data_IF_230056621684
#
_entry.id   IF_230056621684
#
_cell.length_a   1.000
_cell.length_b   1.000
_cell.length_c   1.000
_cell.angle_alpha   90.00
_cell.angle_beta   90.00
_cell.angle_gamma   90.00
#
_symmetry.space_group_name_H-M   'P 1'
#
loop_
_entity.id
_entity.type
_entity.pdbx_description
1 polymer ?
#
# COMPACT_ATOMS: atom_id res chain seq x y z
N UNK A 1 -0.86 -2.74 11.07
CA UNK A 1 -1.61 -1.67 10.66
C UNK A 1 -0.48 -0.63 9.99
N UNK A 2 0.46 -1.66 9.79
CA UNK A 2 1.68 -0.42 8.75
C UNK A 2 1.16 0.32 7.72
N UNK A 3 1.17 -0.57 6.74
CA UNK A 3 0.93 -0.75 5.45
C UNK A 3 -0.45 -0.55 4.65
N UNK A 4 -1.62 -0.14 5.08
CA UNK A 4 -3.17 0.04 5.10
C UNK A 4 -3.72 1.55 5.05
N UNK A 5 -2.64 2.38 4.75
CA UNK A 5 -2.50 3.73 4.79
C UNK A 5 -1.15 4.20 4.22
N UNK A 6 -1.26 5.35 3.56
CA UNK A 6 -0.08 5.93 2.84
C UNK A 6 0.16 7.40 4.07
N UNK A 7 -0.80 7.84 4.28
CA UNK A 7 -0.36 8.98 5.25
C UNK A 7 0.94 8.65 6.61
N UNK A 8 0.97 9.55 6.94
CA UNK A 8 2.51 9.54 8.44
C UNK A 8 3.33 8.87 8.20
N UNK A 9 3.86 8.46 6.62
CA UNK A 9 5.38 8.43 6.08
C UNK A 9 5.88 9.53 5.05
N UNK A 10 7.28 9.45 4.94
CA UNK A 10 7.90 10.40 3.79
C UNK A 10 8.12 9.24 2.72
N UNK A 11 8.02 9.66 1.80
CA UNK A 11 8.55 8.88 0.38
C UNK A 11 9.32 9.97 -0.93
N UNK A 12 10.38 9.30 -1.34
CA UNK A 12 11.03 10.21 -2.12
C UNK A 12 10.52 9.99 -3.46
N UNK A 13 10.49 11.56 -3.56
CA UNK A 13 9.75 12.41 -4.42
C UNK A 13 10.59 11.42 -5.94
N UNK A 14 11.87 11.29 -5.90
CA UNK A 14 12.90 10.66 -6.97
C UNK A 14 12.14 9.49 -7.49
N UNK A 15 11.94 8.35 -6.58
CA UNK A 15 11.19 7.31 -6.35
C UNK A 15 9.70 6.97 -7.54
N UNK A 16 9.42 7.63 -6.75
CA UNK A 16 7.68 8.14 -6.93
C UNK A 16 7.79 9.19 -8.78
N UNK A 17 8.75 9.97 -9.09
CA UNK A 17 8.54 10.30 -10.71
C UNK A 17 9.14 9.73 -11.32
N UNK A 18 10.32 8.67 -11.07
CA UNK A 18 11.11 8.16 -12.05
C UNK A 18 10.02 6.56 -12.32
N UNK A 19 10.02 6.34 -11.49
CA UNK A 19 8.93 5.08 -11.78
C UNK A 19 7.44 5.04 -11.68
N UNK A 20 7.29 6.43 -12.00
CA UNK A 20 5.76 6.31 -11.84
C UNK A 20 4.34 5.96 -11.28
N UNK A 21 5.03 5.97 -9.85
CA UNK A 21 3.83 5.02 -8.87
C UNK A 21 2.86 6.28 -8.34
N UNK A 22 1.24 5.59 -8.64
CA UNK A 22 0.51 6.18 -8.74
C UNK A 22 -0.17 5.83 -7.92
N UNK A 23 -1.72 6.57 -7.78
CA UNK A 23 -2.79 5.30 -6.82
C UNK A 23 -3.28 5.31 -8.02
N UNK A 24 -4.00 4.54 -8.53
CA UNK A 24 -4.50 3.32 -9.62
C UNK A 24 -6.00 4.28 -9.18
N UNK A 25 -6.86 4.74 -10.12
CA UNK A 25 -8.22 5.70 -10.33
C UNK A 25 -9.45 4.34 -10.25
N UNK A 26 -8.82 2.99 -10.34
CA UNK A 26 -9.97 2.15 -10.46
C UNK A 26 -10.20 1.07 -9.25
N UNK A 27 -9.49 1.29 -8.20
CA UNK A 27 -9.15 1.27 -6.55
C UNK A 27 -10.07 1.80 -5.99
N UNK A 28 -11.36 1.88 -5.20
CA UNK A 28 -11.90 2.33 -4.41
C UNK A 28 -11.44 1.86 -3.03
N UNK A 29 -11.02 0.74 -3.02
CA UNK A 29 -10.55 0.79 -1.47
C UNK A 29 -9.34 0.10 -1.40
N UNK A 30 -8.77 0.06 -0.64
CA UNK A 30 -6.90 -0.43 -0.27
C UNK A 30 -6.35 -0.18 -1.79
N UNK A 31 -6.36 1.17 -2.34
CA UNK A 31 -5.77 1.99 -3.11
C UNK A 31 -4.17 2.51 -2.03
N UNK A 32 -4.27 2.75 -1.12
CA UNK A 32 -3.06 2.96 -0.35
C UNK A 32 -2.68 1.88 -0.06
N UNK A 33 -2.92 0.37 0.13
CA UNK A 33 -2.11 -0.62 -0.22
C UNK A 33 -1.34 -1.02 -1.13
N UNK A 34 -2.09 -1.00 -2.30
CA UNK A 34 -1.83 -0.87 -3.49
C UNK A 34 -0.28 -0.12 -4.13
N UNK A 35 -0.91 1.40 -3.50
CA UNK A 35 0.71 2.27 -3.85
C UNK A 35 1.76 2.07 -2.89
N UNK A 36 1.19 1.66 -1.37
CA UNK A 36 2.68 0.92 -0.75
C UNK A 36 3.52 0.38 -1.13
N UNK A 37 2.63 -1.31 -1.73
CA UNK A 37 3.15 -2.05 -2.27
C UNK A 37 4.23 -2.05 -3.95
N UNK A 38 3.49 -0.95 -4.60
CA UNK A 38 4.06 -0.68 -5.81
C UNK A 38 5.37 0.40 -5.72
N UNK A 39 5.26 1.35 -5.11
CA UNK A 39 6.10 2.11 -4.40
C UNK A 39 6.93 1.11 -3.52
N UNK A 40 7.23 0.30 -2.68
CA UNK A 40 8.25 -0.59 -2.21
C UNK A 40 9.25 -1.64 -2.95
N UNK A 41 8.83 -1.59 -4.16
CA UNK A 41 9.32 -2.46 -5.50
C UNK A 41 10.76 -1.19 -6.01
N UNK A 42 10.44 -0.60 -5.65
CA UNK A 42 11.47 0.66 -5.98
C UNK A 42 12.68 0.65 -4.70
N UNK A 43 12.40 0.55 -3.27
CA UNK A 43 12.95 0.96 -2.57
C UNK A 43 14.55 -0.14 -1.96
N UNK A 44 15.50 0.62 -1.68
CA UNK A 44 16.50 -0.02 -1.56
C UNK A 44 16.74 0.08 -0.13
N UNK A 45 16.01 1.08 0.67
CA UNK A 45 16.07 1.20 2.60
C UNK A 45 15.13 1.68 3.05
N UNK A 46 14.69 1.32 3.70
CA UNK A 46 13.46 1.63 5.01
C UNK A 46 13.53 2.42 5.90
N UNK A 47 13.38 3.43 6.74
CA UNK A 47 14.02 3.71 8.07
C UNK A 47 12.68 3.90 8.50
N UNK A 48 12.62 4.24 9.87
CA UNK A 48 11.64 4.66 10.87
C UNK A 48 11.81 4.85 12.19
N UNK A 49 11.27 6.21 12.57
CA UNK A 49 11.97 6.85 13.76
C UNK A 49 11.10 6.52 14.99
N UNK A 50 11.07 6.21 15.90
CA UNK A 50 10.53 5.68 17.31
C UNK A 50 10.33 6.67 17.86
N UNK A 51 9.31 7.46 17.45
CA UNK A 51 8.73 8.83 17.86
C UNK A 51 7.46 9.28 17.81
N UNK A 52 6.43 9.12 18.82
CA UNK A 52 5.31 9.52 18.61
C UNK A 52 4.92 10.81 18.60
N UNK A 53 4.96 11.43 17.11
CA UNK A 53 5.18 12.86 16.33
C UNK A 53 3.56 13.68 16.39
N UNK A 54 2.73 12.83 16.35
CA UNK A 54 1.46 13.30 15.84
C UNK A 54 0.96 12.41 16.71
N UNK A 55 -0.49 13.17 17.48
CA UNK A 55 -1.90 12.44 18.16
C UNK A 55 -2.89 12.72 17.06
N UNK A 56 -3.23 11.19 16.70
CA UNK A 56 -4.25 10.82 15.81
C UNK A 56 -5.42 10.88 16.32
N UNK A 57 -6.67 11.64 16.03
CA UNK A 57 -8.03 12.40 16.37
C UNK A 57 -8.76 11.06 15.57
N UNK A 58 -8.78 10.07 16.18
CA UNK A 58 -9.88 8.71 15.71
C UNK A 58 -11.35 9.50 15.50
N UNK A 59 -11.64 10.36 14.74
CA UNK A 59 -13.10 10.69 14.16
C UNK A 59 -13.94 9.48 13.78
N UNK A 60 -14.71 9.75 13.93
CA UNK A 60 -15.90 8.58 13.60
C UNK A 60 -15.70 7.07 13.28
N UNK A 61 -16.25 6.13 13.24
CA UNK A 61 -15.42 4.73 13.31
C UNK A 61 -16.33 4.28 11.92
N UNK A 62 -16.79 5.21 11.11
CA UNK A 62 -17.13 5.17 9.88
C UNK A 62 -16.71 5.68 8.76
N UNK A 63 -15.49 4.63 8.47
CA UNK A 63 -14.47 4.59 7.35
C UNK A 63 -15.00 4.95 6.01
N UNK A 64 -14.41 5.84 5.00
CA UNK A 64 -15.25 5.88 3.62
C UNK A 64 -15.37 4.00 2.99
N UNK A 65 -13.85 3.87 3.22
CA UNK A 65 -14.32 1.57 2.74
C UNK A 65 -15.24 1.10 3.53
N UNK A 66 -15.29 1.01 5.05
CA UNK A 66 -16.68 0.42 5.08
C UNK A 66 -18.17 1.35 4.48
N UNK A 67 -18.09 2.82 4.48
CA UNK A 67 -19.44 3.18 3.83
C UNK A 67 -19.60 2.28 2.10
N UNK A 68 -18.72 2.27 1.22
CA UNK A 68 -18.53 1.56 -0.16
C UNK A 68 -19.47 0.22 0.09
N UNK A 69 -18.54 -0.68 0.89
CA UNK A 69 -19.20 -2.19 1.24
C UNK A 69 -20.52 -1.94 1.37
N UNK A 70 -21.40 -0.96 1.65
CA UNK A 70 -22.79 -1.00 2.61
C UNK A 70 -23.17 -0.51 1.47
N UNK A 71 -23.09 0.66 1.02
CA UNK A 71 -23.92 1.40 0.39
C UNK A 71 -23.69 1.09 -1.39
N UNK A 72 -22.89 0.66 -1.80
CA UNK A 72 -22.83 0.60 -3.10
C UNK A 72 -22.97 -1.11 -4.24
N UNK A 73 -23.19 -1.69 -3.04
CA UNK A 73 -24.17 -3.21 -3.68
C UNK A 73 -23.59 -3.53 -4.93
N UNK A 74 -22.38 -3.33 -4.61
CA UNK A 74 -21.15 -4.17 -5.98
C UNK A 74 -19.83 -4.92 -5.11
N UNK A 75 -20.41 -6.27 -4.91
CA UNK A 75 -19.81 -7.59 -4.37
C UNK A 75 -18.43 -7.59 -5.58
N UNK A 76 -18.74 -7.80 -6.45
CA UNK A 76 -17.75 -8.20 -7.67
C UNK A 76 -16.83 -6.87 -7.72
N UNK A 77 -17.18 -5.39 -7.33
CA UNK A 77 -15.77 -4.24 -7.55
C UNK A 77 -15.11 -4.77 -6.28
N UNK A 78 -15.87 -4.56 -5.01
CA UNK A 78 -15.55 -5.02 -3.40
C UNK A 78 -14.10 -6.15 -3.73
N UNK A 79 -14.10 -7.35 -4.59
CA UNK A 79 -12.98 -8.46 -4.55
C UNK A 79 -12.75 -8.18 -5.26
N UNK A 80 -13.08 -7.52 -6.68
CA UNK A 80 -12.13 -6.89 -7.09
C UNK A 80 -10.82 -6.25 -6.91
N UNK A 81 -11.04 -5.29 -5.83
CA UNK A 81 -10.46 -4.55 -5.25
C UNK A 81 -9.37 -5.02 -4.35
N UNK A 82 -9.92 -5.93 -4.04
CA UNK A 82 -9.23 -6.70 -2.70
C UNK A 82 -8.11 -7.75 -3.54
N UNK A 83 -8.50 -7.87 -4.34
CA UNK A 83 -7.76 -8.84 -5.15
C UNK A 83 -6.41 -8.29 -5.76
N UNK A 84 -6.64 -6.64 -6.59
CA UNK A 84 -5.35 -6.17 -7.03
C UNK A 84 -4.64 -5.58 -6.33
N UNK A 85 -5.07 -5.41 -4.96
CA UNK A 85 -4.37 -5.01 -3.81
C UNK A 85 -3.48 -6.14 -3.28
N UNK A 86 -4.14 -7.60 -2.95
CA UNK A 86 -3.38 -8.55 -2.46
C UNK A 86 -2.23 -8.80 -3.56
N UNK A 87 -2.48 -8.69 -5.42
CA UNK A 87 -1.62 -8.89 -5.89
C UNK A 87 -0.27 -8.25 -5.99
N UNK A 88 -0.67 -7.34 -5.88
CA UNK A 88 0.95 -5.87 -5.37
C UNK A 88 1.42 -6.28 -4.23
N UNK A 89 1.19 -7.28 -3.51
CA UNK A 89 1.62 -7.61 -2.21
C UNK A 89 2.44 -8.92 -2.51
N UNK A 90 1.69 -10.01 -3.17
CA UNK A 90 2.36 -10.86 -3.64
C UNK A 90 3.25 -11.12 -4.68
N UNK A 91 3.16 -9.86 -5.79
CA UNK A 91 4.54 -9.58 -6.66
C UNK A 91 5.63 -8.98 -5.89
N UNK A 92 5.61 -8.36 -4.60
CA UNK A 92 6.59 -7.64 -3.97
C UNK A 92 6.99 -8.56 -3.03
N UNK A 93 6.77 -10.08 -2.49
CA UNK A 93 7.20 -11.10 -1.54
C UNK A 93 7.90 -11.99 -2.63
N UNK A 94 7.28 -12.37 -3.98
CA UNK A 94 7.95 -13.17 -4.69
C UNK A 94 9.73 -12.25 -5.50
N UNK A 95 9.70 -11.03 -5.49
CA UNK A 95 10.58 -10.21 -6.09
C UNK A 95 11.59 -9.91 -4.91
N UNK A 96 11.34 -10.01 -3.89
CA UNK A 96 11.61 -10.00 -2.38
C UNK A 96 12.40 -11.41 -2.47
N UNK A 97 12.15 -12.35 -2.13
CA UNK A 97 12.58 -13.51 -2.26
C UNK A 97 13.30 -14.23 -3.28
N UNK A 98 13.34 -14.01 -4.17
CA UNK A 98 14.04 -14.27 -5.50
C UNK A 98 15.62 -13.51 -4.78
N UNK A 99 15.35 -11.73 -4.40
CA UNK A 99 16.38 -11.19 -4.59
C UNK A 99 17.66 -11.60 -2.82
N UNK A 100 16.20 -12.20 -2.08
CA UNK A 100 17.27 -13.34 -0.78
C UNK A 100 18.12 -14.30 -1.69
N UNK A 101 17.03 -14.86 -2.38
CA UNK A 101 17.94 -16.40 -2.91
C UNK A 101 19.18 -16.14 -3.82
N UNK A 102 19.21 -15.32 -4.29
CA UNK A 102 20.68 -14.50 -4.83
C UNK A 102 21.72 -14.19 -4.14
N UNK A 103 21.20 -13.47 -3.00
CA UNK A 103 22.08 -13.10 -2.02
C UNK A 103 23.37 -14.35 -1.36
N UNK A 104 22.27 -14.87 -0.70
CA UNK A 104 22.02 -16.37 -0.21
C UNK A 104 23.27 -17.14 -0.89
N UNK A 105 23.44 -16.90 -2.11
CA UNK A 105 24.20 -17.87 -3.05
C UNK A 105 25.50 -17.63 -3.99
N UNK A 106 26.15 -16.41 -3.13
CA UNK A 106 27.31 -15.87 -3.08
C UNK A 106 27.93 -15.64 -1.74
#
# INVERSE_FOLDING_TARGET
>A
MMFSYCWGRLFSSSIIKENKVRFLPSLRICEDVHFNFEYMHYVNKVSYIATTAYNYQFGSPKSAGMNFIINDKKPLLFFNNIWVAYSSILRFIEAFGESRSLADAR
#
